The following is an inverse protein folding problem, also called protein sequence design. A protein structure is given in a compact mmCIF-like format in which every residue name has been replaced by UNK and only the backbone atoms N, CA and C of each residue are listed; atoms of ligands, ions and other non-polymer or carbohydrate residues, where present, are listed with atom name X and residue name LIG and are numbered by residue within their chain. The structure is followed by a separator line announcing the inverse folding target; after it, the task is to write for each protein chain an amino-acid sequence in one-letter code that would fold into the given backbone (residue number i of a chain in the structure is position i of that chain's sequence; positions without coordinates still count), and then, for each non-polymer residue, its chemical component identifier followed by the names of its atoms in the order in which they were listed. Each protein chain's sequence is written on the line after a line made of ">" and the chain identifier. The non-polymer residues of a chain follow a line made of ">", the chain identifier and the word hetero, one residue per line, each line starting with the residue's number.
data_IF_052224208886
#
_entry.id   IF_052224208886
#
_cell.length_a   1.000
_cell.length_b   1.000
_cell.length_c   1.000
_cell.angle_alpha   90.00
_cell.angle_beta   90.00
_cell.angle_gamma   90.00
#
_symmetry.space_group_name_H-M   'P 1'
#
loop_
_entity.id
_entity.type
_entity.pdbx_description
1 polymer ?
#
# COMPACT_ATOMS: atom_id res chain seq x y z
N UNK A 1 9.63 -12.02 -1.69
CA UNK A 1 8.35 -13.17 -1.59
C UNK A 1 9.39 -13.87 -1.67
N UNK A 2 9.76 -14.43 -3.06
CA UNK A 2 10.36 -15.32 -3.51
C UNK A 2 12.00 -15.88 -4.00
N UNK A 3 12.23 -16.31 -3.71
CA UNK A 3 13.67 -16.91 -3.97
C UNK A 3 14.18 -17.41 -4.77
N UNK A 4 15.30 -17.12 -6.03
CA UNK A 4 15.15 -17.38 -7.39
C UNK A 4 16.14 -18.26 -7.12
N UNK A 5 16.73 -19.42 -8.09
CA UNK A 5 17.81 -19.89 -8.30
C UNK A 5 18.92 -19.27 -8.73
N UNK A 6 19.98 -19.25 -7.79
CA UNK A 6 21.45 -18.79 -8.18
C UNK A 6 22.32 -19.02 -8.85
N UNK A 7 22.51 -20.29 -8.97
CA UNK A 7 23.68 -20.94 -9.32
C UNK A 7 23.61 -22.25 -10.54
N UNK A 8 25.14 -21.69 -11.21
CA UNK A 8 25.75 -22.25 -11.77
C UNK A 8 25.80 -23.65 -12.78
N UNK A 9 24.78 -24.56 -12.39
CA UNK A 9 24.81 -26.05 -12.36
C UNK A 9 23.34 -26.20 -12.48
N UNK A 10 22.35 -25.54 -12.94
CA UNK A 10 21.02 -25.87 -13.09
C UNK A 10 20.62 -25.99 -14.54
N UNK A 11 20.09 -26.65 -14.91
CA UNK A 11 19.54 -27.35 -16.14
C UNK A 11 18.48 -26.05 -16.29
N UNK A 12 18.20 -26.15 -17.64
CA UNK A 12 17.03 -24.47 -18.31
C UNK A 12 15.89 -24.73 -17.38
N UNK A 13 15.36 -26.57 -17.30
CA UNK A 13 14.17 -26.59 -16.74
C UNK A 13 13.94 -26.32 -15.16
N UNK A 14 14.96 -25.96 -14.47
CA UNK A 14 15.32 -24.81 -13.18
C UNK A 14 15.62 -24.05 -13.01
N UNK A 15 15.66 -22.61 -13.92
CA UNK A 15 15.45 -21.43 -13.67
C UNK A 15 14.42 -20.79 -13.96
N UNK A 16 12.81 -21.36 -13.84
CA UNK A 16 11.83 -21.30 -13.42
C UNK A 16 10.85 -21.43 -12.30
N UNK A 17 11.83 -22.27 -11.33
CA UNK A 17 11.26 -22.79 -10.37
C UNK A 17 11.72 -21.86 -8.87
N UNK A 18 10.78 -20.62 -9.10
CA UNK A 18 11.00 -19.71 -7.61
C UNK A 18 10.40 -20.25 -6.79
N UNK A 19 10.91 -20.53 -5.31
CA UNK A 19 10.30 -20.94 -4.12
C UNK A 19 9.86 -19.50 -3.29
N UNK A 20 9.50 -19.91 -2.46
CA UNK A 20 8.20 -18.89 -1.69
C UNK A 20 10.04 -18.83 -0.11
N UNK A 21 10.26 -17.75 -0.03
CA UNK A 21 11.33 -16.93 1.21
C UNK A 21 10.02 -16.93 2.54
N UNK A 22 9.87 -18.29 2.86
CA UNK A 22 8.47 -18.30 4.30
C UNK A 22 9.32 -19.74 4.82
N UNK A 23 9.32 -19.08 6.25
CA UNK A 23 9.94 -20.17 7.21
C UNK A 23 8.33 -21.50 7.05
N UNK A 24 8.53 -22.70 7.17
CA UNK A 24 8.16 -23.73 7.40
C UNK A 24 7.10 -24.01 8.25
N UNK A 25 7.93 -23.56 9.51
CA UNK A 25 7.32 -23.67 10.71
C UNK A 25 5.98 -22.77 10.68
N UNK A 26 6.43 -21.41 10.02
CA UNK A 26 5.24 -20.28 10.04
C UNK A 26 3.81 -20.86 8.77
N UNK A 27 4.10 -21.50 7.95
CA UNK A 27 3.43 -21.89 6.52
C UNK A 27 2.88 -22.67 7.43
N UNK A 28 3.43 -23.96 8.34
CA UNK A 28 2.77 -25.14 9.01
C UNK A 28 1.72 -24.13 9.92
N UNK A 29 2.10 -23.62 11.09
CA UNK A 29 1.20 -22.97 11.86
C UNK A 29 -0.21 -22.21 11.30
N UNK A 30 -0.15 -21.09 10.46
CA UNK A 30 -0.81 -20.37 9.43
C UNK A 30 -1.47 -21.57 8.76
N UNK A 31 -1.45 -22.78 8.30
CA UNK A 31 -1.92 -23.65 7.36
C UNK A 31 -3.52 -24.50 8.63
N UNK A 32 -2.47 -24.94 9.91
CA UNK A 32 -3.39 -25.11 10.45
C UNK A 32 -4.35 -24.48 11.31
N UNK A 33 -4.26 -23.01 12.05
CA UNK A 33 -4.80 -21.87 11.79
C UNK A 33 -6.19 -21.99 11.28
N UNK A 34 -5.92 -22.07 9.80
CA UNK A 34 -7.07 -21.31 8.68
C UNK A 34 -7.88 -22.98 8.49
N UNK A 35 -6.97 -24.14 8.72
CA UNK A 35 -7.54 -25.25 8.08
C UNK A 35 -7.62 -25.01 6.91
N UNK A 36 -6.47 -24.63 5.97
CA UNK A 36 -6.27 -24.28 4.51
C UNK A 36 -4.85 -25.27 4.36
N UNK A 37 -4.38 -25.78 2.52
CA UNK A 37 -3.32 -26.01 2.77
C UNK A 37 -2.58 -24.88 1.60
N UNK A 38 -1.32 -24.98 2.17
CA UNK A 38 -0.60 -24.14 1.60
C UNK A 38 -0.17 -24.40 0.14
N UNK A 39 -0.07 -23.61 -0.90
CA UNK A 39 0.16 -23.92 -2.37
C UNK A 39 1.53 -22.80 -2.74
N UNK A 40 2.57 -23.68 -2.90
CA UNK A 40 4.01 -22.99 -2.87
C UNK A 40 4.14 -21.43 -3.67
N UNK A 41 3.58 -21.62 -4.55
CA UNK A 41 3.41 -20.41 -5.65
C UNK A 41 1.98 -19.21 -6.17
N UNK A 42 2.09 -17.93 -6.14
CA UNK A 42 0.80 -16.97 -6.75
C UNK A 42 0.08 -16.68 -5.51
N UNK A 43 -1.47 -16.98 -5.75
CA UNK A 43 -2.14 -16.93 -5.23
C UNK A 43 -3.08 -18.23 -5.04
N UNK A 44 -3.41 -18.66 -3.99
CA UNK A 44 -4.31 -19.95 -3.75
C UNK A 44 -6.19 -19.40 -4.60
N UNK A 45 -6.69 -20.88 -3.84
CA UNK A 45 -7.75 -20.82 -4.92
C UNK A 45 -8.95 -20.21 -3.64
N UNK A 46 -8.73 -19.46 -2.24
CA UNK A 46 -9.49 -19.05 -1.64
C UNK A 46 -10.46 -19.84 -1.13
N UNK A 47 -10.67 -21.40 -1.47
CA UNK A 47 -11.46 -21.82 -0.89
C UNK A 47 -10.99 -23.26 -0.13
N UNK A 48 -9.55 -23.67 -0.46
CA UNK A 48 -9.31 -24.65 0.08
C UNK A 48 -7.62 -24.35 0.55
N UNK A 49 -7.18 -23.40 -0.17
CA UNK A 49 -5.52 -23.21 -0.47
C UNK A 49 -5.55 -21.92 -0.49
N UNK A 50 -4.26 -21.83 0.51
CA UNK A 50 -3.57 -20.26 0.56
C UNK A 50 -2.07 -20.29 -0.17
N UNK A 51 -1.69 -19.32 -0.89
CA UNK A 51 -0.64 -19.50 -0.88
C UNK A 51 0.83 -17.82 -0.78
N UNK A 52 1.75 -17.49 -1.32
CA UNK A 52 2.59 -16.92 -0.86
C UNK A 52 2.23 -15.28 -0.91
N UNK A 53 1.15 -14.92 -1.74
CA UNK A 53 0.66 -13.57 -2.34
C UNK A 53 -0.48 -13.26 -1.67
N UNK A 54 -1.16 -14.64 -0.97
CA UNK A 54 -2.29 -14.15 -0.22
C UNK A 54 -1.90 -13.77 1.53
N UNK A 55 -0.71 -14.46 1.48
CA UNK A 55 0.00 -14.50 2.80
C UNK A 55 0.97 -12.73 3.12
N UNK A 56 1.20 -12.39 1.43
CA UNK A 56 1.89 -11.06 1.44
C UNK A 56 0.73 -10.17 1.72
N UNK A 57 -0.23 -10.17 0.74
CA UNK A 57 -1.16 -9.17 1.03
C UNK A 57 -1.72 -9.27 2.46
N UNK A 58 -1.88 -10.38 2.98
CA UNK A 58 -2.70 -10.28 4.36
C UNK A 58 -2.07 -9.34 5.21
N UNK A 59 -0.67 -9.55 5.31
CA UNK A 59 0.63 -8.86 5.93
C UNK A 59 0.62 -7.78 5.77
N UNK A 60 0.66 -7.14 4.52
CA UNK A 60 0.63 -5.41 3.62
C UNK A 60 -0.56 -4.81 4.24
N UNK A 61 -1.97 -5.61 4.11
CA UNK A 61 -3.10 -4.65 4.82
C UNK A 61 -3.13 -4.75 6.57
N UNK A 62 -2.54 -5.47 7.28
CA UNK A 62 -2.33 -5.83 8.66
C UNK A 62 -1.42 -4.41 8.99
N UNK A 63 -0.11 -4.40 8.28
CA UNK A 63 0.65 -3.22 8.66
C UNK A 63 -0.02 -1.50 8.32
N UNK A 64 -0.80 -1.62 7.11
CA UNK A 64 -1.53 -0.32 6.78
C UNK A 64 -2.70 -0.33 7.82
N UNK A 65 -3.10 -1.13 8.69
CA UNK A 65 -4.03 -0.62 9.78
C UNK A 65 -3.83 0.49 10.58
N UNK A 66 -4.25 1.58 10.68
CA UNK A 66 -4.22 2.39 11.52
C UNK A 66 -3.70 2.19 13.18
N UNK A 67 -4.99 1.16 13.22
CA UNK A 67 -5.04 0.72 15.19
C UNK A 67 -4.28 0.11 15.07
N UNK A 68 -3.69 -0.94 14.07
CA UNK A 68 -2.45 -1.48 14.13
C UNK A 68 -1.44 -0.86 14.82
N UNK A 69 -0.60 0.16 14.03
CA UNK A 69 -0.05 1.02 14.08
C UNK A 69 0.29 1.74 15.38
N UNK A 70 -1.25 2.45 15.82
CA UNK A 70 -1.64 2.92 17.33
C UNK A 70 -1.33 2.25 18.47
N UNK A 71 -1.80 0.96 18.22
CA UNK A 71 -1.69 0.04 19.25
C UNK A 71 -0.20 -0.39 19.33
N UNK A 72 0.54 -0.49 18.57
CA UNK A 72 2.13 -1.26 18.77
C UNK A 72 2.75 -0.12 18.54
N UNK A 73 2.60 1.06 18.56
CA UNK A 73 3.52 2.25 18.59
C UNK A 73 4.65 2.15 18.89
N UNK A 74 4.97 2.16 19.96
CA UNK A 74 6.45 2.10 21.52
C UNK A 74 7.00 0.93 20.62
N UNK A 75 6.48 -0.35 20.67
CA UNK A 75 6.80 -1.78 19.90
C UNK A 75 7.33 -1.12 18.71
N UNK A 76 7.09 -1.04 17.84
CA UNK A 76 7.43 -0.95 16.49
C UNK A 76 8.85 0.49 16.54
N UNK A 77 9.11 1.34 17.55
CA UNK A 77 10.57 1.74 17.29
C UNK A 77 11.05 1.14 18.09
N UNK A 78 11.45 0.25 18.42
CA UNK A 78 12.60 -1.14 18.82
C UNK A 78 13.04 -2.16 18.72
N UNK A 79 11.60 -2.40 17.73
CA UNK A 79 12.02 -4.03 16.96
C UNK A 79 11.32 -4.05 15.55
N UNK A 80 10.94 -4.91 15.25
CA UNK A 80 9.93 -5.09 13.51
C UNK A 80 9.02 -6.10 13.95
N UNK A 81 8.06 -5.20 13.05
CA UNK A 81 6.86 -5.62 13.27
C UNK A 81 6.36 -7.07 13.50
N UNK A 82 5.19 -7.49 14.35
CA UNK A 82 5.28 -9.25 14.22
C UNK A 82 4.11 -9.30 13.46
N UNK A 83 3.83 -9.90 12.88
CA UNK A 83 2.19 -10.81 12.13
C UNK A 83 1.69 -11.21 13.09
N UNK A 84 0.42 -10.24 13.59
CA UNK A 84 -0.75 -11.32 14.07
C UNK A 84 -1.38 -12.46 13.09
N UNK A 85 -1.38 -13.94 13.52
CA UNK A 85 -1.87 -14.85 13.14
C UNK A 85 -3.33 -14.96 13.05
N UNK A 86 -4.34 -15.07 12.59
CA UNK A 86 -5.88 -15.35 13.22
C UNK A 86 -6.44 -16.57 12.60
N UNK A 87 -7.19 -17.17 12.96
CA UNK A 87 -7.34 -18.68 12.96
C UNK A 87 -8.81 -18.35 12.39
N UNK A 88 -9.58 -16.67 12.04
CA UNK A 88 -10.61 -16.52 11.35
C UNK A 88 -10.66 -16.46 9.68
N UNK A 89 -10.92 -17.30 8.99
CA UNK A 89 -10.87 -17.61 7.31
C UNK A 89 -11.12 -16.45 6.75
N UNK A 90 -12.47 -15.81 7.58
CA UNK A 90 -13.21 -14.98 6.72
C UNK A 90 -12.04 -13.67 6.99
N UNK A 91 -12.02 -13.05 7.90
CA UNK A 91 -11.03 -12.29 8.62
C UNK A 91 -9.68 -12.26 7.38
N UNK A 92 -9.17 -13.24 7.33
CA UNK A 92 -7.90 -13.73 6.87
C UNK A 92 -7.85 -13.17 5.23
N UNK A 93 -8.66 -13.52 5.01
CA UNK A 93 -9.24 -13.16 3.22
C UNK A 93 -9.63 -11.85 2.92
N UNK A 94 -10.91 -11.53 4.11
CA UNK A 94 -11.36 -9.73 3.85
C UNK A 94 -9.86 -8.94 4.05
N UNK A 95 -8.69 -9.57 4.75
CA UNK A 95 -7.51 -8.57 4.58
C UNK A 95 -6.46 -8.82 3.44
N UNK A 96 -6.57 -9.97 3.40
CA UNK A 96 -5.92 -10.33 2.14
C UNK A 96 -6.10 -9.49 0.77
N UNK A 97 -7.45 -9.29 0.61
CA UNK A 97 -8.21 -9.04 -0.40
C UNK A 97 -7.83 -7.52 -0.59
N UNK A 98 -7.88 -6.63 0.52
CA UNK A 98 -7.62 -5.30 0.89
C UNK A 98 -5.85 -5.44 0.54
N UNK A 99 -5.19 -5.89 0.91
CA UNK A 99 -3.64 -5.87 0.88
C UNK A 99 -3.51 -5.71 -0.88
N UNK A 100 -4.44 -6.48 -0.98
CA UNK A 100 -3.93 -6.50 -2.70
C UNK A 100 -4.06 -5.46 -3.66
N UNK A 101 -5.69 -4.90 -2.92
CA UNK A 101 -6.16 -3.73 -3.83
C UNK A 101 -5.01 -2.56 -3.54
N UNK A 102 -4.21 -2.46 -1.85
CA UNK A 102 -3.02 -1.80 -1.58
C UNK A 102 -1.77 -1.47 -2.19
N UNK A 103 -1.65 -3.20 -2.61
CA UNK A 103 -0.49 -3.57 -3.72
C UNK A 103 -0.44 -3.11 -5.21
N UNK A 104 -1.94 -3.02 -5.71
CA UNK A 104 -1.84 -2.84 -6.65
C UNK A 104 -1.86 -1.61 -6.93
N UNK A 105 -2.38 -0.41 -6.06
CA UNK A 105 -2.49 0.99 -6.37
C UNK A 105 -0.63 1.68 -5.61
N UNK A 106 -0.29 0.65 -5.05
CA UNK A 106 1.16 1.30 -4.82
C UNK A 106 2.39 0.71 -5.57
N UNK A 107 2.16 0.14 -6.71
CA UNK A 107 2.67 0.25 -7.80
C UNK A 107 1.95 0.55 -9.18
N UNK A 108 0.94 1.37 -9.13
CA UNK A 108 0.63 1.86 -9.95
C UNK A 108 0.37 1.11 -10.92
N UNK A 109 -0.39 -0.19 -11.00
CA UNK A 109 -1.27 -1.01 -11.68
C UNK A 109 -2.53 -0.30 -11.68
N UNK A 110 -2.86 0.23 -11.26
CA UNK A 110 -4.23 0.89 -10.83
C UNK A 110 -4.18 2.32 -10.17
N UNK A 111 -4.87 3.31 -11.11
CA UNK A 111 -4.96 4.60 -10.50
C UNK A 111 -5.52 5.38 -9.32
N UNK A 112 -6.67 4.31 -9.48
CA UNK A 112 -7.81 5.31 -8.24
C UNK A 112 -8.67 6.06 -9.05
N UNK A 113 -9.73 6.37 -8.51
CA UNK A 113 -10.52 7.81 -8.68
C UNK A 113 -9.70 8.93 -8.73
N UNK A 114 -10.11 9.49 -10.42
CA UNK A 114 -10.04 11.14 -10.18
C UNK A 114 -10.60 11.97 -9.54
N UNK A 115 -9.40 12.55 -8.79
CA UNK A 115 -9.81 13.51 -7.32
C UNK A 115 -9.57 14.87 -7.73
N UNK A 116 -8.26 15.27 -8.31
CA UNK A 116 -7.95 16.19 -8.27
C UNK A 116 -7.45 16.62 -10.09
N UNK A 117 -7.82 17.92 -10.66
CA UNK A 117 -7.79 18.53 -11.58
C UNK A 117 -6.40 19.61 -11.78
N UNK A 118 -5.36 19.97 -12.76
CA UNK A 118 -5.03 20.84 -13.19
C UNK A 118 -5.44 22.27 -14.04
N UNK A 119 -6.39 23.11 -13.63
CA UNK A 119 -7.19 24.12 -14.35
C UNK A 119 -6.22 25.04 -15.20
N UNK A 120 -5.64 25.15 -15.01
CA UNK A 120 -4.57 26.64 -15.91
C UNK A 120 -2.99 26.06 -16.64
N UNK A 121 -3.58 26.73 -17.66
CA UNK A 121 -2.10 26.43 -18.50
C UNK A 121 -1.31 27.29 -18.51
N UNK A 122 -0.07 26.84 -18.01
CA UNK A 122 0.77 28.65 -18.23
C UNK A 122 2.44 27.36 -17.94
N UNK A 123 3.51 28.32 -17.52
CA UNK A 123 4.71 27.30 -17.57
C UNK A 123 5.11 26.50 -16.93
N UNK A 124 4.29 25.48 -16.39
CA UNK A 124 4.08 24.72 -15.26
C UNK A 124 5.47 25.15 -14.30
N UNK A 125 6.07 25.83 -14.06
CA UNK A 125 7.39 26.08 -13.31
C UNK A 125 6.79 25.84 -11.73
N UNK A 126 7.57 25.30 -11.21
CA UNK A 126 7.54 24.92 -9.53
C UNK A 126 8.53 25.60 -8.97
N UNK A 127 7.78 27.09 -8.77
CA UNK A 127 8.69 28.04 -8.04
C UNK A 127 8.00 28.00 -6.75
N UNK A 128 7.27 27.53 -5.95
CA UNK A 128 6.64 27.39 -4.59
C UNK A 128 5.96 25.83 -4.20
N UNK A 129 5.59 25.56 -2.95
CA UNK A 129 4.63 24.43 -2.82
C UNK A 129 3.85 24.87 -1.69
N UNK A 130 2.62 25.40 -1.81
CA UNK A 130 1.59 26.04 -1.01
C UNK A 130 0.20 25.59 -0.82
N UNK A 131 -0.17 25.10 -0.06
CA UNK A 131 -1.43 24.49 0.33
C UNK A 131 -2.37 25.47 0.56
N UNK A 132 -3.78 25.75 -0.28
CA UNK A 132 -4.95 26.41 0.32
C UNK A 132 -5.59 25.83 0.91
N UNK A 133 -5.90 25.37 2.14
CA UNK A 133 -6.61 24.58 2.71
C UNK A 133 -8.78 25.26 2.91
N UNK A 134 -8.46 25.48 2.50
CA UNK A 134 -9.44 26.54 2.19
C UNK A 134 -10.33 26.49 0.92
N UNK A 135 -9.69 26.49 0.29
CA UNK A 135 -9.94 25.76 -1.36
C UNK A 135 -9.64 25.19 -1.78
N UNK A 136 -8.72 23.81 -1.27
CA UNK A 136 -8.39 22.43 -1.44
C UNK A 136 -7.47 22.63 -2.44
N UNK A 137 -6.53 23.40 -2.80
CA UNK A 137 -5.51 24.03 -3.44
C UNK A 137 -3.83 23.67 -3.33
N UNK A 138 -3.29 22.86 -4.34
CA UNK A 138 -1.68 23.18 -4.40
C UNK A 138 -1.15 24.11 -4.84
N UNK A 139 -0.62 24.88 -4.99
CA UNK A 139 -0.15 26.04 -5.90
C UNK A 139 1.45 26.16 -5.96
N UNK A 140 1.54 26.10 -7.03
CA UNK A 140 2.94 25.63 -7.71
C UNK A 140 3.77 26.80 -7.95
N UNK A 141 3.33 27.79 -8.25
CA UNK A 141 3.54 28.92 -8.80
C UNK A 141 2.61 30.01 -8.37
N UNK A 142 2.86 31.64 -8.98
CA UNK A 142 1.31 32.62 -8.79
C UNK A 142 0.21 32.27 -9.21
N UNK A 143 0.51 31.53 -10.69
CA UNK A 143 -0.62 31.35 -11.56
C UNK A 143 -1.21 29.73 -11.31
N UNK A 144 -0.58 29.11 -11.34
CA UNK A 144 -0.90 27.86 -11.15
C UNK A 144 -0.99 26.95 -10.58
N UNK A 145 -2.12 26.05 -9.96
CA UNK A 145 -2.46 24.89 -8.95
C UNK A 145 -3.01 23.47 -9.58
N UNK A 146 -3.12 22.74 -8.27
CA UNK A 146 -3.63 21.87 -8.51
C UNK A 146 -5.16 21.83 -7.61
N UNK A 147 -6.21 21.60 -8.40
CA UNK A 147 -7.43 21.93 -7.23
C UNK A 147 -7.90 20.29 -6.76
N UNK A 148 -9.08 20.54 -6.17
CA UNK A 148 -9.66 19.60 -5.33
C UNK A 148 -8.91 18.21 -4.56
N UNK A 149 -8.32 18.93 -3.63
CA UNK A 149 -7.15 18.17 -2.62
C UNK A 149 -7.76 18.13 -1.59
N UNK A 150 -8.35 17.63 -1.04
CA UNK A 150 -8.85 17.04 0.40
C UNK A 150 -8.09 17.31 1.87
N UNK A 151 -7.76 18.04 2.65
CA UNK A 151 -6.74 18.16 3.88
C UNK A 151 -6.62 16.88 4.04
N UNK A 152 -7.05 16.29 4.51
CA UNK A 152 -6.66 14.45 4.75
C UNK A 152 -5.35 14.02 3.75
N UNK A 153 -5.92 14.51 2.22
CA UNK A 153 -5.03 13.58 1.38
C UNK A 153 -3.41 14.94 1.58
N UNK A 154 -3.93 15.97 1.81
CA UNK A 154 -2.66 16.43 1.71
C UNK A 154 -2.04 16.37 3.05
N UNK A 155 -2.40 16.30 4.17
CA UNK A 155 -1.90 15.92 5.47
C UNK A 155 -1.58 14.24 5.82
N UNK A 156 -1.11 13.56 4.49
CA UNK A 156 -1.17 12.14 4.48
C UNK A 156 0.42 11.97 4.18
N UNK A 157 1.01 11.42 5.47
CA UNK A 157 2.51 11.11 6.02
C UNK A 157 2.56 9.43 5.74
N UNK A 158 3.54 9.53 4.65
CA UNK A 158 4.56 8.10 4.66
C UNK A 158 5.92 8.02 5.46
N UNK A 159 6.34 7.77 6.44
CA UNK A 159 7.88 7.25 6.85
C UNK A 159 8.49 8.26 7.19
N UNK A 160 7.17 9.32 7.78
CA UNK A 160 7.77 11.10 8.36
C UNK A 160 7.82 12.17 7.20
N UNK A 161 7.36 11.81 6.06
CA UNK A 161 7.23 12.63 4.87
C UNK A 161 5.76 12.61 4.39
N UNK A 162 5.62 14.19 3.86
CA UNK A 162 3.93 14.12 3.43
C UNK A 162 4.01 14.13 2.13
N UNK A 163 3.87 13.10 1.75
CA UNK A 163 4.14 12.27 -0.06
C UNK A 163 4.04 13.72 -1.20
N UNK A 164 2.26 14.56 -1.14
CA UNK A 164 1.91 15.61 -2.05
C UNK A 164 3.17 16.45 -1.82
N UNK A 165 3.92 16.85 -0.85
CA UNK A 165 4.65 17.83 -0.48
C UNK A 165 5.64 17.76 -1.51
N UNK A 166 6.39 16.45 -0.63
CA UNK A 166 7.85 16.23 -1.22
C UNK A 166 7.62 16.22 -2.55
N UNK A 167 6.89 15.38 -3.47
CA UNK A 167 6.90 15.26 -4.51
C UNK A 167 7.64 16.44 -5.45
N UNK A 168 6.46 17.40 -5.17
CA UNK A 168 6.81 18.87 -5.77
C UNK A 168 8.07 19.46 -5.19
N UNK A 169 8.03 19.72 -4.10
CA UNK A 169 9.19 20.30 -3.37
C UNK A 169 10.65 19.39 -4.19
N UNK A 170 10.96 18.59 -4.45
CA UNK A 170 12.10 17.77 -4.80
C UNK A 170 11.91 17.95 -6.64
N UNK A 171 11.31 18.77 -7.19
CA UNK A 171 11.00 19.36 -8.42
C UNK A 171 11.07 20.60 -8.57
N UNK A 172 11.23 21.47 -7.10
CA UNK A 172 11.54 23.22 -7.37
C UNK A 172 12.39 23.69 -8.26
N UNK A 173 11.80 24.38 -8.89
CA UNK A 173 12.88 24.79 -9.93
C UNK A 173 12.37 24.43 -11.57
N UNK A 174 11.89 23.42 -11.46
CA UNK A 174 11.74 22.76 -13.05
C UNK A 174 10.46 22.70 -13.34
N UNK A 175 10.14 22.58 -14.71
CA UNK A 175 8.82 22.75 -15.60
C UNK A 175 8.54 21.45 -15.41
N UNK A 176 7.13 21.18 -14.96
CA UNK A 176 7.05 19.92 -15.03
C UNK A 176 6.35 19.73 -16.44
N UNK A 177 6.29 18.51 -17.10
CA UNK A 177 5.69 17.92 -18.55
C UNK A 177 4.43 17.44 -17.99
N UNK A 178 3.58 17.22 -19.14
CA UNK A 178 2.22 16.75 -18.95
C UNK A 178 2.44 15.11 -18.23
N UNK A 179 3.48 14.24 -18.74
CA UNK A 179 3.27 12.89 -18.21
C UNK A 179 3.29 13.20 -16.28
N UNK A 180 4.50 14.46 -15.70
CA UNK A 180 4.48 14.85 -14.36
C UNK A 180 3.15 15.02 -13.94
N UNK A 181 2.42 15.99 -14.39
CA UNK A 181 1.42 16.57 -14.00
C UNK A 181 -0.12 15.34 -14.23
N UNK A 182 0.09 14.61 -14.74
CA UNK A 182 -0.81 13.14 -14.65
C UNK A 182 -0.31 12.47 -13.61
N UNK A 183 0.84 12.13 -13.60
CA UNK A 183 1.24 11.54 -12.47
C UNK A 183 1.35 11.93 -11.25
N UNK A 184 1.18 12.94 -10.93
CA UNK A 184 1.06 13.70 -9.59
C UNK A 184 -0.21 13.84 -9.47
N UNK A 185 -1.46 13.85 -10.13
CA UNK A 185 -3.24 13.26 -10.15
C UNK A 185 -3.06 11.89 -9.77
N UNK A 186 -1.93 11.43 -10.60
CA UNK A 186 -2.42 9.63 -9.64
C UNK A 186 -1.68 9.47 -8.95
N UNK A 187 -0.67 9.98 -7.95
CA UNK A 187 -0.11 9.98 -6.82
C UNK A 187 -1.32 10.55 -5.64
N UNK A 188 -2.07 11.55 -5.84
CA UNK A 188 -3.53 12.30 -5.01
C UNK A 188 -4.35 11.32 -5.22
N UNK A 189 -4.91 10.24 -6.23
CA UNK A 189 -6.24 9.74 -6.49
C UNK A 189 -5.31 8.45 -5.15
N UNK A 190 -4.34 7.75 -5.68
CA UNK A 190 -3.99 6.50 -5.19
C UNK A 190 -3.80 6.57 -3.33
N UNK A 191 -3.50 8.26 -2.87
CA UNK A 191 -3.30 8.56 -1.57
C UNK A 191 -4.88 8.22 -0.70
N UNK A 192 -5.76 8.83 -1.88
CA UNK A 192 -7.07 9.26 -1.34
C UNK A 192 -7.72 7.25 -0.81
N UNK A 193 -7.92 6.62 -1.91
CA UNK A 193 -8.23 4.93 -2.12
C UNK A 193 -7.30 4.56 -1.18
N UNK A 194 -6.30 4.90 -1.23
CA UNK A 194 -5.37 4.43 0.48
C UNK A 194 -5.66 4.87 1.56
N UNK A 195 -6.16 5.81 1.91
CA UNK A 195 -6.66 5.91 3.49
C UNK A 195 -7.77 5.64 3.52
N UNK A 196 -8.93 5.66 2.31
CA UNK A 196 -9.87 4.84 2.79
C UNK A 196 -9.94 3.17 2.56
N UNK A 197 -9.00 2.65 2.03
CA UNK A 197 -8.65 1.08 2.18
C UNK A 197 -8.17 0.88 3.85
N UNK A 198 -7.15 1.45 4.29
CA UNK A 198 -6.63 1.82 5.62
C UNK A 198 -7.78 1.73 6.16
N UNK A 199 -8.76 2.98 6.41
CA UNK A 199 -10.26 2.90 7.16
C UNK A 199 -11.18 1.15 6.78
N UNK A 200 -11.07 0.88 6.12
CA UNK A 200 -11.98 -0.38 5.69
C UNK A 200 -11.38 -1.45 6.44
N UNK A 201 -9.98 -1.37 6.13
CA UNK A 201 -8.92 -2.87 6.95
C UNK A 201 -9.34 -2.48 8.50
N UNK A 202 -9.43 -1.06 9.02
CA UNK A 202 -9.87 -1.41 11.09
C UNK A 202 -11.51 -1.15 10.93
N UNK A 203 -11.99 -1.41 10.18
CA UNK A 203 -13.53 -1.79 10.04
C UNK A 203 -13.88 -3.12 9.95
N UNK A 204 -13.25 -4.23 9.37
CA UNK A 204 -12.61 -5.00 9.18
C UNK A 204 -12.64 -5.49 10.39
N UNK A 205 -11.53 -5.37 10.67
CA UNK A 205 -10.37 -5.57 11.93
C UNK A 205 -11.58 -5.45 13.67
N UNK A 206 -12.35 -4.35 13.29
CA UNK A 206 -13.42 -4.06 14.42
C UNK A 206 -14.52 -5.43 14.36
N UNK A 207 -14.99 -5.69 12.93
CA UNK A 207 -15.94 -6.54 12.89
C UNK A 207 -15.79 -8.17 13.21
N UNK A 208 -14.50 -8.19 13.60
CA UNK A 208 -13.88 -9.49 13.71
C UNK A 208 -13.29 -9.16 14.84
N UNK A 209 -13.94 -8.51 16.38
CA UNK A 209 -12.99 -8.58 17.19
C UNK A 209 -12.03 -7.59 17.67
N UNK A 210 -11.41 -6.91 16.84
CA UNK A 210 -10.17 -6.20 16.60
C UNK A 210 -8.74 -7.07 17.70
N UNK A 211 -7.68 -6.20 17.84
CA UNK A 211 -6.41 -6.78 18.04
C UNK A 211 -6.65 -7.24 19.76
N UNK A 212 -5.70 -8.76 19.94
CA UNK A 212 -5.36 -9.58 19.66
C UNK A 212 -6.26 -10.29 18.62
N UNK A 213 -5.85 -10.88 17.38
CA UNK A 213 -6.54 -11.71 16.87
C UNK A 213 -6.39 -13.23 17.53
N UNK A 214 -7.69 -13.99 17.40
CA UNK A 214 -8.12 -15.50 18.24
C UNK A 214 -7.49 -16.15 17.17
#
# INVERSE_FOLDING_TARGET
>A
LYLYPTDTILKESDFNKRRPNLAPEFINELSQKLGLEFFPDGKGDQIKTFAPEDIFNYIYATFHSPTYRQRYAEFLKIDFPRVPLTSNKQLFWELATKGDKLVQLHLMKETGTEISNYPIDGSNLVEQVKYNETQQQIWINDQQYFANIPNHIWNFYIGGYQVCQKWLKDRKGRELSFDDLVHYQNIISILGETIEIMSDIDQIITKHGGFPFS
#
